data_IF_092715107374
#
_entry.id   IF_092715107374
#
_cell.length_a   1.000
_cell.length_b   1.000
_cell.length_c   1.000
_cell.angle_alpha   90.00
_cell.angle_beta   90.00
_cell.angle_gamma   90.00
#
_symmetry.space_group_name_H-M   'P 1'
#
loop_
_entity.id
_entity.type
_entity.pdbx_description
1 polymer ?
#
# COMPACT_ATOMS: atom_id res chain seq x y z
N UNK A 1 6.69 11.95 -41.31
CA UNK A 1 7.14 11.62 -39.89
C UNK A 1 5.93 10.67 -39.27
N UNK A 2 6.58 9.00 -38.58
CA UNK A 2 5.45 8.18 -38.92
C UNK A 2 6.03 7.46 -37.24
N UNK A 3 5.09 7.35 -36.23
CA UNK A 3 4.68 7.04 -34.79
C UNK A 3 5.69 5.50 -35.01
N UNK A 4 7.05 5.38 -33.70
CA UNK A 4 7.57 4.50 -33.55
C UNK A 4 7.34 3.05 -32.59
N UNK A 5 5.82 3.68 -32.38
CA UNK A 5 4.97 2.28 -31.80
C UNK A 5 3.91 2.72 -31.69
N UNK A 6 3.08 2.14 -31.35
CA UNK A 6 1.05 2.55 -30.86
C UNK A 6 1.06 3.17 -29.83
N UNK A 7 0.62 4.13 -29.61
CA UNK A 7 0.35 5.12 -28.49
C UNK A 7 -0.82 6.00 -28.41
N UNK A 8 -0.54 7.06 -27.64
CA UNK A 8 -1.67 8.37 -27.29
C UNK A 8 -0.85 9.32 -28.06
N UNK A 9 -1.04 10.08 -28.92
CA UNK A 9 -0.55 11.65 -29.19
C UNK A 9 -1.19 12.87 -28.26
N UNK A 10 -0.42 13.12 -27.93
CA UNK A 10 -0.80 14.71 -27.31
C UNK A 10 -1.42 15.62 -28.28
N UNK A 11 -1.82 16.96 -27.27
CA UNK A 11 -2.41 18.09 -28.34
C UNK A 11 -1.15 18.00 -29.19
N UNK A 12 -1.21 18.86 -30.50
CA UNK A 12 -0.51 19.28 -31.69
C UNK A 12 -0.30 20.79 -31.10
N UNK A 13 0.26 21.46 -30.64
CA UNK A 13 0.83 22.83 -30.77
C UNK A 13 0.62 23.66 -31.88
N UNK A 14 1.33 23.31 -32.90
CA UNK A 14 1.61 23.47 -34.03
C UNK A 14 0.35 23.22 -35.54
N UNK A 15 0.00 24.25 -36.31
CA UNK A 15 -1.23 23.77 -37.24
C UNK A 15 -0.63 23.53 -38.57
N UNK A 16 -1.19 23.47 -39.22
CA UNK A 16 -0.86 23.01 -40.83
C UNK A 16 -0.79 24.92 -41.07
N UNK A 17 0.40 25.13 -41.79
CA UNK A 17 0.92 26.29 -42.51
C UNK A 17 1.75 26.81 -40.81
N UNK A 18 2.23 26.31 -39.82
CA UNK A 18 2.91 27.26 -38.98
C UNK A 18 4.26 26.92 -39.35
N UNK A 19 5.25 27.92 -39.12
CA UNK A 19 6.74 27.86 -39.05
C UNK A 19 7.15 26.52 -37.87
N UNK A 20 7.93 25.85 -38.28
CA UNK A 20 8.86 24.60 -37.36
C UNK A 20 10.39 24.64 -37.62
N UNK A 21 10.78 25.28 -36.14
CA UNK A 21 12.49 24.99 -35.80
C UNK A 21 13.32 24.10 -36.03
N UNK A 22 14.31 24.30 -35.95
CA UNK A 22 15.12 22.77 -36.06
C UNK A 22 15.27 22.95 -34.48
N UNK A 23 14.46 20.90 -34.19
CA UNK A 23 14.28 20.71 -32.79
C UNK A 23 13.36 20.96 -32.26
N UNK A 24 12.32 21.62 -32.67
CA UNK A 24 10.83 22.43 -32.14
C UNK A 24 10.25 20.83 -32.03
N UNK A 25 9.45 20.72 -30.96
CA UNK A 25 8.46 19.33 -30.13
C UNK A 25 7.20 19.76 -30.96
N UNK A 26 6.77 18.68 -31.39
CA UNK A 26 5.98 18.68 -32.73
C UNK A 26 4.55 17.89 -31.61
N UNK A 27 4.87 17.25 -30.91
CA UNK A 27 3.45 16.43 -30.24
C UNK A 27 4.81 15.67 -29.14
N UNK A 28 3.84 15.09 -28.21
CA UNK A 28 4.41 13.60 -27.46
C UNK A 28 3.70 12.61 -28.02
N UNK A 29 4.25 11.56 -28.19
CA UNK A 29 3.49 9.90 -28.18
C UNK A 29 3.66 9.01 -26.43
N UNK A 30 2.66 8.68 -26.22
CA UNK A 30 2.96 8.17 -24.86
C UNK A 30 1.89 6.33 -25.12
N UNK A 31 2.67 5.81 -24.58
CA UNK A 31 2.34 4.43 -24.44
C UNK A 31 1.83 4.34 -23.11
N UNK A 32 0.31 3.94 -22.74
CA UNK A 32 -0.73 4.29 -22.06
C UNK A 32 -0.93 2.71 -21.59
N UNK A 33 -0.28 1.68 -22.50
CA UNK A 33 -0.65 0.38 -22.32
C UNK A 33 -0.71 -0.17 -20.56
N UNK A 34 0.72 0.43 -20.16
CA UNK A 34 1.29 0.07 -18.79
C UNK A 34 1.43 1.15 -18.08
N UNK A 35 0.84 1.44 -16.67
CA UNK A 35 0.85 2.59 -15.88
C UNK A 35 1.80 2.64 -14.85
N UNK A 36 2.96 3.49 -14.58
CA UNK A 36 3.70 3.16 -13.00
C UNK A 36 2.89 3.78 -12.29
N UNK A 37 2.81 3.53 -11.05
CA UNK A 37 2.49 4.83 -10.03
C UNK A 37 3.77 4.87 -8.91
N UNK A 38 4.26 6.38 -8.45
CA UNK A 38 5.43 5.89 -7.50
C UNK A 38 4.85 6.35 -6.29
N UNK A 39 5.13 5.96 -5.05
CA UNK A 39 5.11 6.13 -3.88
C UNK A 39 5.35 5.95 -2.79
N UNK A 40 5.69 6.25 -1.86
CA UNK A 40 6.42 6.83 -0.91
C UNK A 40 6.48 5.55 0.40
N UNK A 41 7.35 5.17 0.82
CA UNK A 41 6.97 4.35 1.80
C UNK A 41 8.18 4.44 3.36
N UNK A 42 7.38 4.59 4.54
CA UNK A 42 8.29 5.09 5.36
C UNK A 42 9.43 3.32 5.83
N UNK A 43 10.55 4.04 6.53
CA UNK A 43 11.73 3.10 6.83
C UNK A 43 10.83 1.75 7.75
N UNK A 44 9.83 1.70 8.87
CA UNK A 44 9.26 0.96 9.66
C UNK A 44 8.22 0.13 8.60
N UNK A 45 7.99 0.57 7.62
CA UNK A 45 7.16 -0.12 6.60
C UNK A 45 7.96 -1.09 5.58
N UNK A 46 9.11 -0.38 5.19
CA UNK A 46 10.17 -1.23 4.19
C UNK A 46 11.16 -2.36 5.11
N UNK A 47 11.24 -1.92 6.66
CA UNK A 47 11.73 -3.01 7.29
C UNK A 47 10.66 -4.05 7.11
N UNK A 48 9.24 -4.13 7.22
CA UNK A 48 8.26 -4.80 7.37
C UNK A 48 8.17 -6.10 6.54
N UNK A 49 8.24 -4.88 4.88
CA UNK A 49 8.42 -5.66 4.06
C UNK A 49 9.37 -6.44 3.41
N UNK A 50 10.56 -5.99 3.96
CA UNK A 50 11.65 -6.72 3.63
C UNK A 50 11.60 -7.92 4.92
N UNK A 51 10.96 -8.32 5.86
CA UNK A 51 11.06 -9.29 6.91
C UNK A 51 9.95 -10.14 6.26
N UNK A 52 9.41 -9.67 5.41
CA UNK A 52 7.88 -10.53 4.91
C UNK A 52 8.01 -10.99 3.52
N UNK A 53 9.73 -10.72 3.03
CA UNK A 53 9.47 -10.73 1.56
C UNK A 53 9.83 -12.59 1.74
N UNK A 54 10.33 -12.92 2.86
CA UNK A 54 10.94 -14.42 2.46
C UNK A 54 9.84 -15.16 2.15
N UNK A 55 8.42 -14.35 2.35
CA UNK A 55 6.80 -15.05 2.02
C UNK A 55 6.56 -14.33 0.38
N UNK A 56 7.07 -13.93 -0.02
CA UNK A 56 7.21 -13.32 -1.43
C UNK A 56 6.05 -13.45 -2.59
N UNK A 57 4.76 -14.05 -1.58
CA UNK A 57 3.65 -14.24 -2.78
C UNK A 57 3.06 -13.74 -3.28
N UNK A 58 3.01 -12.54 -3.01
CA UNK A 58 2.44 -10.99 -3.15
C UNK A 58 3.14 -9.72 -3.26
N UNK A 59 3.97 -9.80 -4.53
CA UNK A 59 4.29 -7.99 -5.04
C UNK A 59 3.16 -7.57 -5.57
N UNK A 60 2.12 -8.17 -5.37
CA UNK A 60 0.26 -7.38 -5.82
C UNK A 60 -0.10 -6.71 -5.18
N UNK A 61 -0.06 -5.31 -5.91
CA UNK A 61 -0.51 -3.68 -5.10
C UNK A 61 -2.27 -3.51 -5.53
N UNK A 62 -3.02 -3.54 -4.88
CA UNK A 62 -4.01 -2.17 -5.66
C UNK A 62 -4.38 -1.25 -5.54
N UNK A 63 -5.04 -0.14 -6.69
CA UNK A 63 -4.87 0.73 -6.83
C UNK A 63 -6.41 1.47 -6.75
N UNK A 64 -6.45 2.40 -5.21
CA UNK A 64 -7.53 3.16 -5.25
C UNK A 64 -7.36 4.05 -6.34
N UNK A 65 -8.36 4.99 -7.07
CA UNK A 65 -8.29 5.89 -7.93
C UNK A 65 -8.60 7.05 -7.15
N UNK A 66 -8.58 8.21 -7.44
CA UNK A 66 -8.89 9.42 -6.91
C UNK A 66 -10.48 9.65 -6.19
N UNK A 67 -11.34 8.75 -6.77
CA UNK A 67 -12.34 8.83 -6.69
C UNK A 67 -12.63 7.54 -5.25
N UNK A 68 -11.81 7.30 -4.84
CA UNK A 68 -12.24 6.81 -4.10
C UNK A 68 -12.63 4.41 -4.34
N UNK A 69 -12.63 4.57 -6.04
CA UNK A 69 -13.06 3.55 -6.45
C UNK A 69 -11.63 2.63 -6.78
N UNK A 70 -11.52 1.33 -6.21
CA UNK A 70 -10.31 0.27 -6.83
C UNK A 70 -10.60 0.32 -8.40
N UNK A 71 -9.23 0.50 -8.61
CA UNK A 71 -8.51 -0.34 -10.52
C UNK A 71 -8.80 -2.05 -9.87
N UNK A 72 -9.84 -2.03 -11.00
CA UNK A 72 -10.27 -3.46 -11.14
C UNK A 72 -8.58 -4.63 -11.80
N UNK A 73 -7.89 -3.80 -12.31
CA UNK A 73 -6.46 -4.52 -12.52
C UNK A 73 -5.67 -4.35 -11.15
N UNK A 74 -4.72 -5.55 -11.03
CA UNK A 74 -3.83 -5.43 -9.89
C UNK A 74 -2.84 -5.19 -10.18
N UNK A 75 -1.94 -4.21 -9.47
CA UNK A 75 -0.30 -3.73 -10.35
C UNK A 75 0.63 -4.74 -9.38
N UNK A 76 2.34 -4.24 -9.72
CA UNK A 76 3.17 -5.10 -9.12
C UNK A 76 4.09 -4.02 -8.89
N UNK A 77 4.78 -4.38 -7.96
CA UNK A 77 6.07 -3.78 -7.66
C UNK A 77 6.95 -4.13 -8.13
N UNK A 78 7.66 -2.89 -9.15
CA UNK A 78 8.80 -3.51 -9.85
C UNK A 78 9.94 -3.31 -9.16
N UNK A 79 10.09 -1.91 -9.14
CA UNK A 79 11.36 -1.36 -8.35
C UNK A 79 11.22 -0.49 -7.11
N UNK A 80 12.60 -1.07 -6.02
CA UNK A 80 12.42 -0.14 -4.89
C UNK A 80 13.58 0.73 -4.87
N UNK A 81 13.87 1.89 -4.87
CA UNK A 81 14.88 2.96 -4.84
C UNK A 81 15.88 2.21 -4.11
N UNK A 82 17.14 2.85 -4.01
CA UNK A 82 18.51 2.00 -3.44
C UNK A 82 18.50 2.89 -1.93
N UNK A 83 18.15 4.41 -1.70
CA UNK A 83 18.62 5.04 -0.67
C UNK A 83 16.64 6.26 -0.70
N UNK A 84 16.92 6.03 0.82
CA UNK A 84 15.89 6.74 1.86
C UNK A 84 16.05 8.28 1.20
N UNK A 85 15.35 8.89 1.45
CA UNK A 85 14.97 10.32 1.34
C UNK A 85 15.61 10.61 3.25
N UNK A 86 16.24 11.44 2.90
CA UNK A 86 17.19 11.56 4.13
C UNK A 86 15.89 12.98 5.00
N UNK A 87 15.22 13.72 4.04
CA UNK A 87 14.06 14.49 4.43
C UNK A 87 13.12 14.29 5.29
N UNK A 88 12.52 13.32 4.78
CA UNK A 88 11.35 12.78 5.05
C UNK A 88 11.47 11.40 5.46
N UNK A 89 12.49 10.76 5.53
CA UNK A 89 12.75 9.09 5.85
C UNK A 89 11.87 8.12 5.01
N UNK A 90 11.79 8.22 4.40
CA UNK A 90 10.67 7.48 3.10
C UNK A 90 11.33 6.94 2.07
N UNK A 91 11.24 5.92 1.31
CA UNK A 91 11.89 5.52 0.08
C UNK A 91 10.75 5.23 -0.87
N UNK A 92 11.57 5.61 -2.08
CA UNK A 92 10.30 5.47 -3.42
C UNK A 92 10.43 4.06 -3.65
N UNK A 93 8.87 3.94 -4.02
CA UNK A 93 8.37 1.85 -4.33
C UNK A 93 7.70 2.65 -6.20
N UNK A 94 8.13 1.76 -6.83
CA UNK A 94 7.40 1.55 -8.38
C UNK A 94 6.48 0.74 -8.41
N UNK A 95 5.06 0.72 -8.54
CA UNK A 95 4.39 -0.63 -9.31
C UNK A 95 4.08 0.22 -10.74
N UNK A 96 3.64 -1.13 -11.07
CA UNK A 96 3.04 -1.35 -12.41
C UNK A 96 1.94 -1.95 -12.58
N UNK A 97 0.64 -0.84 -13.01
CA UNK A 97 -0.76 -1.31 -13.51
C UNK A 97 -0.85 -1.72 -14.75
N UNK A 98 -1.47 -2.70 -15.39
CA UNK A 98 -1.83 -2.73 -16.91
C UNK A 98 -3.07 -2.00 -17.02
N UNK A 99 -3.42 -1.45 -18.23
CA UNK A 99 -4.38 -0.69 -18.71
C UNK A 99 -4.81 -0.83 -19.86
N UNK A 100 -5.52 -1.70 -20.01
CA UNK A 100 -6.27 -2.50 -21.09
C UNK A 100 -7.16 -1.53 -21.48
N UNK A 101 -7.97 -1.04 -20.33
CA UNK A 101 -9.14 -0.30 -21.22
C UNK A 101 -8.53 1.03 -21.04
N UNK A 102 -7.50 1.35 -20.95
CA UNK A 102 -6.85 2.86 -21.63
C UNK A 102 -7.39 4.14 -20.39
N UNK A 103 -8.26 3.56 -19.39
CA UNK A 103 -8.66 4.68 -18.12
C UNK A 103 -7.52 5.35 -17.45
N UNK A 104 -6.60 4.58 -17.19
CA UNK A 104 -5.78 5.58 -16.47
C UNK A 104 -5.11 6.52 -17.34
N UNK A 105 -4.62 7.99 -17.16
CA UNK A 105 -3.87 8.95 -17.74
C UNK A 105 -2.41 9.34 -16.75
N UNK A 106 -1.36 9.27 -17.31
CA UNK A 106 -0.13 10.36 -17.24
C UNK A 106 -0.86 11.40 -15.99
N UNK A 107 -0.08 11.76 -14.84
CA UNK A 107 -0.49 13.00 -14.24
C UNK A 107 -1.62 12.38 -13.28
N UNK A 108 -2.18 11.45 -13.17
CA UNK A 108 -3.48 11.22 -12.31
C UNK A 108 -3.12 10.75 -11.08
N UNK A 109 -3.67 11.12 -9.81
CA UNK A 109 -3.15 10.65 -8.63
C UNK A 109 -4.13 9.52 -7.74
N UNK A 110 -3.43 8.86 -6.92
CA UNK A 110 -4.40 7.58 -6.31
C UNK A 110 -3.88 6.78 -4.91
N UNK A 111 -4.38 6.08 -4.47
CA UNK A 111 -3.83 5.66 -3.49
C UNK A 111 -2.85 4.03 -3.53
N UNK A 112 -1.84 3.58 -3.33
CA UNK A 112 -1.42 1.98 -3.45
C UNK A 112 -1.78 1.71 -2.23
N UNK A 113 -2.54 0.20 -2.38
CA UNK A 113 -2.77 -0.63 -0.81
C UNK A 113 -1.89 -1.56 -1.11
N UNK A 114 -0.84 -2.27 -0.23
CA UNK A 114 -0.42 -3.17 0.05
C UNK A 114 -0.54 -4.26 0.88
N UNK A 115 -1.55 -5.49 0.60
CA UNK A 115 -1.59 -6.38 1.74
C UNK A 115 -0.68 -7.22 1.91
N UNK A 116 -0.52 -7.12 3.23
CA UNK A 116 0.43 -7.72 3.93
C UNK A 116 0.09 -8.91 4.42
N UNK A 117 0.09 -10.15 4.41
CA UNK A 117 -0.40 -11.22 5.34
C UNK A 117 0.12 -11.38 6.60
N UNK A 118 -0.82 -11.28 7.61
CA UNK A 118 -0.42 -11.31 9.10
C UNK A 118 -0.71 -13.36 9.25
N UNK A 119 0.16 -14.00 10.01
CA UNK A 119 -0.33 -15.09 10.17
C UNK A 119 0.07 -15.80 11.37
N UNK A 120 -0.98 -16.41 11.88
CA UNK A 120 -0.87 -16.81 13.41
C UNK A 120 -1.54 -15.23 14.09
N UNK A 121 -1.90 -15.11 14.11
CA UNK A 121 -2.43 -13.56 14.94
C UNK A 121 -3.82 -13.50 15.10
N UNK A 122 -4.02 -13.08 16.49
CA UNK A 122 -5.30 -13.01 17.01
C UNK A 122 -5.61 -11.22 16.37
N UNK A 123 -7.24 -11.12 16.25
CA UNK A 123 -7.73 -10.19 15.89
C UNK A 123 -8.73 -10.12 16.99
N UNK A 124 -8.52 -8.79 18.17
CA UNK A 124 -9.54 -8.02 19.12
C UNK A 124 -9.86 -6.97 18.95
N UNK A 125 -10.89 -6.69 19.17
CA UNK A 125 -11.49 -5.36 19.34
C UNK A 125 -10.52 -4.49 20.31
N UNK A 126 -10.10 -2.97 20.05
CA UNK A 126 -9.87 -2.49 20.74
C UNK A 126 -10.31 -2.42 22.28
N UNK A 127 -11.66 -1.62 22.26
CA UNK A 127 -12.31 -2.10 23.43
C UNK A 127 -11.92 -3.06 24.78
N UNK A 128 -11.60 -4.42 24.24
CA UNK A 128 -11.30 -5.40 25.10
C UNK A 128 -9.71 -5.15 25.73
N UNK A 129 -9.72 -4.12 25.23
CA UNK A 129 -7.72 -3.85 25.89
C UNK A 129 -7.59 -2.33 26.47
N UNK A 130 -6.72 -2.24 27.42
CA UNK A 130 -6.65 -1.08 28.57
C UNK A 130 -4.98 -1.06 28.14
N UNK A 131 -4.44 0.03 28.47
CA UNK A 131 -2.89 0.50 28.33
C UNK A 131 -2.44 1.02 30.37
N UNK A 132 -1.04 0.45 30.12
CA UNK A 132 -0.63 0.49 31.33
C UNK A 132 1.18 1.06 30.87
N UNK A 133 1.14 2.03 30.86
CA UNK A 133 2.61 2.61 30.31
C UNK A 133 3.04 2.21 29.25
N UNK A 134 2.19 2.52 28.26
CA UNK A 134 2.98 2.13 26.70
C UNK A 134 2.84 0.39 26.58
N UNK A 135 2.44 0.21 27.36
CA UNK A 135 1.93 -1.75 27.47
C UNK A 135 0.64 -1.56 27.22
N UNK A 136 0.00 -2.97 26.52
CA UNK A 136 -1.60 -3.04 26.36
C UNK A 136 -1.48 -4.65 26.86
N UNK A 137 -3.03 -4.41 27.30
CA UNK A 137 -3.25 -5.29 28.06
C UNK A 137 -4.74 -6.08 27.61
N UNK A 138 -5.05 -7.01 28.34
CA UNK A 138 -6.63 -7.87 28.55
C UNK A 138 -6.78 -8.66 29.31
N UNK A 139 -8.26 -8.48 29.87
CA UNK A 139 -8.24 -9.43 31.07
C UNK A 139 -9.15 -10.69 30.21
N UNK A 140 -8.13 -11.98 30.40
CA UNK A 140 -8.74 -12.88 30.20
C UNK A 140 -9.22 -14.03 31.70
N UNK A 141 -10.15 -14.83 30.92
CA UNK A 141 -10.89 -15.42 31.85
C UNK A 141 -10.39 -16.66 31.87
N UNK A 142 -10.44 -17.12 33.20
CA UNK A 142 -10.02 -18.33 32.64
C UNK A 142 -10.50 -19.21 33.33
N UNK A 143 -10.45 -20.98 33.49
CA UNK A 143 -12.01 -21.95 33.41
C UNK A 143 -12.48 -21.69 35.51
N UNK A 144 -11.59 -21.26 36.10
CA UNK A 144 -12.12 -20.89 37.81
C UNK A 144 -12.99 -19.56 37.54
N UNK A 145 -13.43 -18.99 36.22
CA UNK A 145 -14.11 -17.73 36.03
C UNK A 145 -13.59 -16.46 36.82
N UNK A 146 -12.77 -16.32 37.53
CA UNK A 146 -11.42 -15.34 37.53
C UNK A 146 -10.82 -14.89 36.35
N UNK A 147 -11.09 -13.26 36.03
CA UNK A 147 -10.78 -12.76 34.93
C UNK A 147 -8.87 -11.98 35.54
N UNK A 148 -7.73 -12.72 34.75
CA UNK A 148 -6.74 -11.86 35.13
C UNK A 148 -5.96 -11.13 33.66
N UNK A 149 -5.06 -10.34 34.34
CA UNK A 149 -4.54 -9.35 33.58
C UNK A 149 -3.90 -10.15 32.42
N UNK A 150 -3.58 -9.64 31.30
CA UNK A 150 -2.40 -10.44 30.63
C UNK A 150 -2.05 -9.63 29.36
N UNK A 151 -0.72 -9.57 29.47
CA UNK A 151 0.39 -8.54 28.50
C UNK A 151 -0.34 -8.99 27.13
N UNK A 152 -0.48 -8.36 26.19
CA UNK A 152 -0.04 -8.49 24.83
C UNK A 152 0.39 -7.79 23.95
N UNK A 153 0.76 -8.41 22.62
CA UNK A 153 2.34 -7.37 22.23
C UNK A 153 1.01 -7.06 20.57
N UNK A 154 0.90 -5.87 19.85
CA UNK A 154 -0.19 -5.52 19.01
C UNK A 154 1.02 -5.45 17.42
N UNK A 155 0.90 -6.11 16.83
CA UNK A 155 1.77 -6.10 15.61
C UNK A 155 1.15 -5.04 14.68
N UNK A 156 -0.36 -4.74 14.48
CA UNK A 156 -1.04 -3.72 13.84
C UNK A 156 -2.15 -2.95 14.30
N UNK A 157 -2.32 -1.40 14.06
CA UNK A 157 -3.72 -1.25 14.88
C UNK A 157 -4.23 -0.77 13.83
N UNK A 158 -5.49 -1.21 13.96
CA UNK A 158 -6.48 -0.59 12.77
C UNK A 158 -7.67 0.34 13.20
N UNK A 159 -8.29 0.65 12.55
CA UNK A 159 -9.81 1.35 13.25
C UNK A 159 -10.39 -0.14 13.82
N UNK A 160 -10.86 0.85 15.47
CA UNK A 160 -11.39 -0.31 16.11
C UNK A 160 -10.61 -1.63 16.31
N UNK A 161 -9.95 -2.57 15.90
CA UNK A 161 -9.51 -3.48 15.69
C UNK A 161 -7.91 -3.48 16.21
N UNK A 162 -7.09 -4.26 17.05
CA UNK A 162 -5.61 -4.48 17.18
C UNK A 162 -5.81 -6.56 16.37
N UNK A 163 -4.37 -6.25 16.01
CA UNK A 163 -4.02 -7.62 15.48
C UNK A 163 -2.87 -7.63 16.48
N UNK A 164 -2.94 -8.87 17.39
CA UNK A 164 -2.12 -9.26 18.27
C UNK A 164 -1.57 -10.22 17.88
N UNK A 165 -0.12 -10.50 17.77
CA UNK A 165 1.02 -11.45 17.42
C UNK A 165 1.31 -12.36 18.60
N UNK A 166 1.42 -11.61 20.06
CA UNK A 166 1.74 -12.69 20.85
C UNK A 166 0.98 -12.26 22.64
N UNK A 167 0.96 -13.15 23.14
CA UNK A 167 -0.01 -13.03 24.62
C UNK A 167 -1.07 -13.45 24.92
N UNK A 168 -2.18 -14.15 23.88
CA UNK A 168 -3.23 -15.04 23.59
C UNK A 168 -2.61 -16.31 22.90
N UNK A 169 -4.06 -17.07 23.75
CA UNK A 169 -4.34 -18.49 23.03
C UNK A 169 -4.91 -19.34 22.55
N UNK A 170 -5.26 -19.64 20.96
CA UNK A 170 -6.39 -20.01 21.00
C UNK A 170 -7.05 -20.46 21.92
N UNK A 171 -8.75 -20.41 22.24
CA UNK A 171 -9.49 -20.38 23.34
C UNK A 171 -9.33 -19.65 24.23
N UNK A 172 -8.86 -18.79 24.43
CA UNK A 172 -8.59 -17.44 25.88
C UNK A 172 -9.69 -16.83 25.40
N UNK A 173 -10.50 -16.72 26.67
CA UNK A 173 -11.51 -15.91 26.55
C UNK A 173 -11.61 -14.66 27.15
N UNK A 174 -11.40 -13.49 26.72
CA UNK A 174 -11.22 -12.07 26.77
C UNK A 174 -12.46 -11.66 26.84
N UNK A 175 -12.27 -10.68 28.09
CA UNK A 175 -13.33 -9.42 28.88
C UNK A 175 -13.66 -8.56 27.76
N UNK A 176 -14.95 -8.06 26.91
CA UNK A 176 -15.08 -7.18 26.38
C UNK A 176 -15.43 -5.90 26.63
N UNK A 177 -15.94 -6.17 27.59
CA UNK A 177 -16.19 -4.80 28.55
C UNK A 177 -16.26 -4.84 29.87
N UNK A 178 -15.86 -3.75 30.81
CA UNK A 178 -15.44 -4.28 32.02
C UNK A 178 -16.08 -2.90 32.53
#
# INVERSE_FOLDING_TARGET
>A
ILAPFAGVIDRLPKKLGSLIEEGELLTSLSDNSKMFAYFNVSEPEYINYQNNAKNRASTEVNLLLANGEPLKYKGKVEVIEGEFDNETGNIAFRASFPNPDKLLKNGETGKVQMSVPVKNAFIIPQKATYEIQDQKYVFVVGKDGIARSKNIKVSYELPDIYIVSEGLDVGDKILLEG
#
